data_IF_142602773595
#
_entry.id   IF_142602773595
#
_cell.length_a   1.000
_cell.length_b   1.000
_cell.length_c   1.000
_cell.angle_alpha   90.00
_cell.angle_beta   90.00
_cell.angle_gamma   90.00
#
_symmetry.space_group_name_H-M   'P 1'
#
loop_
_entity.id
_entity.type
_entity.pdbx_description
1 polymer ?
#
# COMPACT_ATOMS: atom_id res chain seq x y z
N UNK A 1 -45.77 -9.25 13.79
CA UNK A 1 -45.24 -8.51 13.38
C UNK A 1 -43.48 -8.35 14.65
N UNK A 2 -43.51 -8.95 15.37
CA UNK A 2 -42.14 -8.59 16.67
C UNK A 2 -40.99 -9.79 15.73
N UNK A 3 -41.36 -10.87 15.13
CA UNK A 3 -40.12 -11.79 14.83
C UNK A 3 -39.63 -11.18 13.20
N UNK A 4 -40.24 -10.79 12.55
CA UNK A 4 -40.19 -9.66 11.35
C UNK A 4 -39.26 -8.56 11.86
N UNK A 5 -39.74 -8.00 12.41
CA UNK A 5 -38.38 -6.54 13.18
C UNK A 5 -37.24 -7.27 13.82
N UNK A 6 -37.51 -8.79 14.63
CA UNK A 6 -35.71 -8.88 15.11
C UNK A 6 -35.15 -9.19 13.39
N UNK A 7 -35.70 -9.78 12.75
CA UNK A 7 -34.77 -10.28 11.26
C UNK A 7 -34.36 -9.13 10.87
N UNK A 8 -35.03 -8.08 10.42
CA UNK A 8 -34.86 -6.87 9.85
C UNK A 8 -33.54 -6.16 10.78
N UNK A 9 -33.79 -6.11 12.10
CA UNK A 9 -32.57 -5.73 12.99
C UNK A 9 -31.55 -6.39 12.78
N UNK A 10 -31.35 -8.01 12.74
CA UNK A 10 -30.38 -8.79 12.59
C UNK A 10 -29.92 -8.52 11.43
N UNK A 11 -30.16 -8.28 10.24
CA UNK A 11 -30.31 -8.33 9.10
C UNK A 11 -29.24 -6.39 8.92
N UNK A 12 -29.98 -5.44 9.76
CA UNK A 12 -29.35 -4.35 9.59
C UNK A 12 -27.99 -4.34 10.11
N UNK A 13 -27.58 -5.06 11.38
CA UNK A 13 -26.62 -5.37 12.27
C UNK A 13 -25.38 -6.16 11.35
N UNK A 14 -25.94 -7.23 10.60
CA UNK A 14 -25.33 -7.70 9.94
C UNK A 14 -24.41 -6.54 8.93
N UNK A 15 -25.46 -6.22 8.00
CA UNK A 15 -24.90 -5.47 6.80
C UNK A 15 -24.11 -4.08 7.48
N UNK A 16 -24.53 -3.30 8.42
CA UNK A 16 -23.22 -2.53 9.26
C UNK A 16 -22.36 -3.15 9.31
N UNK A 17 -22.09 -4.45 10.28
CA UNK A 17 -20.82 -4.90 9.84
C UNK A 17 -19.89 -5.48 8.98
N UNK A 18 -20.16 -5.51 7.52
CA UNK A 18 -20.07 -5.83 6.69
C UNK A 18 -19.55 -4.46 6.02
N UNK A 19 -20.22 -3.29 6.07
CA UNK A 19 -20.35 -1.67 5.60
C UNK A 19 -18.63 -1.34 6.70
N UNK A 20 -18.61 -1.79 7.56
CA UNK A 20 -17.89 -1.25 8.69
C UNK A 20 -16.14 -2.07 8.24
N UNK A 21 -16.71 -3.25 7.82
CA UNK A 21 -15.15 -4.50 7.65
C UNK A 21 -14.82 -3.39 6.02
N UNK A 22 -15.66 -3.22 5.36
CA UNK A 22 -15.46 -2.43 3.81
C UNK A 22 -14.95 -1.08 4.02
N UNK A 23 -15.33 -0.21 5.08
CA UNK A 23 -14.41 1.27 5.43
C UNK A 23 -13.14 0.93 5.76
N UNK A 24 -12.72 -0.21 6.72
CA UNK A 24 -11.58 -0.47 6.94
C UNK A 24 -10.78 -0.71 6.57
N UNK A 25 -10.75 -1.95 5.46
CA UNK A 25 -10.44 -2.18 4.46
C UNK A 25 -9.75 -1.37 3.36
N UNK A 26 -10.72 -0.44 3.23
CA UNK A 26 -10.75 0.34 2.12
C UNK A 26 -9.89 1.83 2.78
N UNK A 27 -9.46 1.68 3.53
CA UNK A 27 -8.53 3.29 4.83
C UNK A 27 -6.95 3.37 3.88
N UNK A 28 -6.98 4.60 3.49
CA UNK A 28 -6.20 5.05 2.56
C UNK A 28 -4.37 4.51 3.40
N UNK A 29 -3.52 4.04 2.45
CA UNK A 29 -2.00 3.47 3.09
C UNK A 29 -1.19 4.74 3.44
N UNK A 30 -0.62 5.03 5.10
CA UNK A 30 -0.07 5.68 5.46
C UNK A 30 1.29 6.02 4.97
N UNK A 31 1.47 7.02 3.79
CA UNK A 31 2.73 6.82 2.82
C UNK A 31 3.85 7.44 3.61
N UNK A 32 3.58 8.26 5.16
CA UNK A 32 4.82 8.40 6.32
C UNK A 32 5.26 6.74 6.42
N UNK A 33 4.92 6.02 6.47
CA UNK A 33 5.49 4.41 6.64
C UNK A 33 6.54 4.20 5.81
N UNK A 34 6.51 4.42 4.58
CA UNK A 34 7.18 4.08 3.71
C UNK A 34 8.39 4.81 2.96
N UNK A 35 9.01 4.50 2.14
CA UNK A 35 10.05 5.08 1.78
C UNK A 35 9.97 5.93 0.60
N UNK A 36 10.58 6.94 0.41
CA UNK A 36 10.28 7.77 -1.07
C UNK A 36 11.86 7.73 -1.52
N UNK A 37 11.80 7.51 -2.85
CA UNK A 37 12.71 7.55 -3.86
C UNK A 37 12.63 8.49 -4.89
N UNK A 38 13.57 9.42 -5.68
CA UNK A 38 13.54 10.17 -6.60
C UNK A 38 14.50 8.89 -7.98
N UNK A 39 13.30 9.08 -8.29
CA UNK A 39 13.62 8.30 -9.93
C UNK A 39 14.80 7.94 -11.00
N UNK A 40 15.57 7.62 -11.02
CA UNK A 40 16.66 8.14 -11.59
C UNK A 40 16.86 7.60 -13.34
N UNK A 41 17.44 8.21 -14.41
CA UNK A 41 17.06 8.12 -15.62
C UNK A 41 17.28 6.18 -15.94
N UNK A 42 16.07 5.69 -16.46
CA UNK A 42 16.27 4.39 -17.07
C UNK A 42 16.01 3.27 -15.89
N UNK A 43 15.34 3.72 -14.79
CA UNK A 43 14.40 3.27 -13.94
C UNK A 43 13.49 2.35 -14.19
N UNK A 44 12.63 1.59 -13.96
CA UNK A 44 11.23 1.06 -14.40
C UNK A 44 11.01 0.28 -12.70
N UNK A 45 9.48 0.42 -12.89
CA UNK A 45 8.69 -0.16 -11.69
C UNK A 45 9.22 -1.53 -11.88
N UNK A 46 9.49 -2.43 -12.38
CA UNK A 46 10.10 -3.37 -12.77
C UNK A 46 11.41 -4.05 -11.89
N UNK A 47 12.16 -3.04 -12.49
CA UNK A 47 13.85 -2.47 -11.94
C UNK A 47 13.79 -2.91 -10.40
N UNK A 48 12.66 -1.11 -10.40
CA UNK A 48 12.39 -1.02 -8.47
C UNK A 48 12.58 -2.29 -7.98
N UNK A 49 11.17 -3.00 -8.42
CA UNK A 49 10.38 -4.12 -7.63
C UNK A 49 12.10 -5.35 -7.37
N UNK A 50 12.90 -5.58 -8.61
CA UNK A 50 13.94 -6.81 -8.35
C UNK A 50 14.47 -5.92 -7.10
N UNK A 51 15.12 -4.42 -7.31
CA UNK A 51 15.91 -4.16 -6.87
C UNK A 51 15.64 -4.35 -5.25
N UNK A 52 14.81 -4.00 -5.15
CA UNK A 52 13.92 -3.75 -3.17
C UNK A 52 13.57 -5.12 -3.17
N UNK A 53 13.90 -5.97 -3.99
CA UNK A 53 13.03 -7.59 -3.40
C UNK A 53 13.05 -8.21 -2.06
N UNK A 54 14.27 -8.02 -1.30
CA UNK A 54 14.83 -8.55 -0.16
C UNK A 54 13.92 -7.15 1.07
N UNK A 55 13.58 -6.33 0.79
CA UNK A 55 13.06 -5.61 1.72
C UNK A 55 11.24 -5.81 1.90
N UNK A 56 10.78 -6.05 0.53
CA UNK A 56 9.29 -5.85 0.59
C UNK A 56 8.85 -7.13 0.55
N UNK A 57 9.36 -8.12 0.28
CA UNK A 57 8.83 -9.81 -0.11
C UNK A 57 8.04 -10.12 -1.17
N UNK A 58 7.39 -8.81 -1.99
CA UNK A 58 5.58 -9.25 -2.80
C UNK A 58 6.15 -9.71 -4.24
N UNK A 59 5.57 -10.25 -5.32
CA UNK A 59 5.47 -10.57 -6.11
C UNK A 59 5.61 -9.29 -7.24
N UNK A 60 6.19 -8.88 -8.17
CA UNK A 60 6.79 -8.08 -8.80
C UNK A 60 5.06 -7.50 -9.54
N UNK A 61 4.23 -8.02 -9.53
CA UNK A 61 3.01 -7.44 -10.02
C UNK A 61 2.82 -6.78 -9.09
N UNK A 62 2.59 -7.30 -7.80
CA UNK A 62 1.60 -6.64 -6.41
C UNK A 62 2.40 -5.27 -6.33
N UNK A 63 3.87 -5.21 -6.65
CA UNK A 63 4.85 -3.79 -6.13
C UNK A 63 4.11 -2.76 -7.25
N UNK A 64 4.33 -3.25 -8.34
CA UNK A 64 4.04 -2.33 -9.55
C UNK A 64 2.58 -1.61 -9.27
N UNK A 65 1.37 -2.87 -8.74
CA UNK A 65 0.13 -1.99 -8.58
C UNK A 65 0.16 -1.58 -7.51
N UNK A 66 0.59 -1.64 -6.42
CA UNK A 66 0.74 -0.69 -4.70
C UNK A 66 1.29 0.39 -5.16
N UNK A 67 2.82 0.76 -6.28
CA UNK A 67 3.50 1.69 -6.38
C UNK A 67 2.34 2.32 -7.36
N UNK A 68 1.77 2.30 -8.42
CA UNK A 68 0.63 2.89 -9.37
C UNK A 68 -0.31 3.88 -8.32
N UNK A 69 -0.96 2.91 -7.26
CA UNK A 69 -2.23 3.19 -6.84
C UNK A 69 -1.90 4.07 -5.83
N UNK A 70 -0.90 4.11 -5.22
CA UNK A 70 -0.01 4.59 -3.48
C UNK A 70 0.48 5.75 -4.28
N UNK A 71 0.80 6.18 -5.50
CA UNK A 71 1.11 7.41 -5.94
C UNK A 71 0.13 8.20 -6.83
N UNK A 72 -0.74 7.43 -7.08
CA UNK A 72 -1.47 7.82 -8.24
C UNK A 72 -1.12 7.92 -9.59
N UNK A 73 -0.32 7.52 -10.11
CA UNK A 73 0.49 7.46 -11.47
C UNK A 73 -0.31 7.20 -12.65
N UNK A 74 -0.12 7.95 -13.54
CA UNK A 74 -1.65 8.02 -14.60
C UNK A 74 -1.59 6.91 -15.75
N UNK A 75 0.23 6.64 -15.36
CA UNK A 75 1.22 5.52 -16.06
C UNK A 75 1.90 4.60 -15.23
N UNK A 76 2.55 3.17 -15.56
CA UNK A 76 3.29 2.48 -15.13
C UNK A 76 4.59 2.83 -15.62
N UNK A 77 4.79 4.44 -16.38
CA UNK A 77 6.08 4.95 -16.50
C UNK A 77 6.59 6.11 -15.63
N UNK A 78 7.83 5.86 -15.39
CA UNK A 78 8.49 6.92 -14.22
C UNK A 78 8.94 7.78 -15.06
N UNK A 79 8.75 9.18 -14.03
CA UNK A 79 9.88 10.45 -15.24
C UNK A 79 11.04 10.47 -14.27
N UNK A 80 12.38 10.85 -14.77
CA UNK A 80 13.07 11.05 -14.02
C UNK A 80 13.08 12.17 -13.11
N UNK A 81 13.69 12.49 -12.34
CA UNK A 81 13.16 13.65 -11.11
C UNK A 81 11.93 12.93 -10.59
N UNK A 82 11.24 12.38 -10.30
CA UNK A 82 9.59 12.38 -9.67
C UNK A 82 9.98 11.55 -8.55
N UNK A 83 9.52 12.08 -7.92
CA UNK A 83 9.45 11.16 -5.90
C UNK A 83 8.58 10.48 -6.10
N UNK A 84 8.46 9.13 -5.70
CA UNK A 84 7.57 8.12 -5.83
C UNK A 84 7.81 7.01 -4.75
N UNK A 85 6.59 6.65 -3.89
CA UNK A 85 6.77 6.04 -2.53
C UNK A 85 6.83 4.46 -2.89
N UNK A 86 7.53 3.65 -2.55
CA UNK A 86 7.32 2.12 -2.50
C UNK A 86 7.33 1.53 -1.11
N UNK A 87 7.16 0.33 -1.52
CA UNK A 87 6.49 -0.33 -0.65
C UNK A 87 7.60 -0.84 0.30
N UNK A 88 8.11 -0.02 1.16
CA UNK A 88 10.08 -0.32 2.00
C UNK A 88 9.33 0.27 2.92
N UNK A 89 9.83 -0.13 3.92
CA UNK A 89 8.88 0.31 5.26
C UNK A 89 10.11 0.88 6.19
N UNK A 90 10.55 2.35 6.42
CA UNK A 90 11.31 3.33 6.62
C UNK A 90 12.19 2.31 8.07
N UNK A 91 11.38 1.51 8.88
CA UNK A 91 12.08 1.19 9.54
C UNK A 91 13.09 -0.10 9.62
N UNK A 92 13.06 -0.98 8.61
CA UNK A 92 13.66 -1.64 7.57
C UNK A 92 14.66 -0.74 7.11
N UNK A 93 14.96 0.45 6.59
CA UNK A 93 15.90 1.27 6.25
C UNK A 93 16.83 1.33 7.24
N UNK A 94 16.57 2.12 8.28
CA UNK A 94 17.23 2.44 9.41
C UNK A 94 17.84 1.42 10.52
N UNK A 95 17.39 -0.07 10.63
CA UNK A 95 18.12 -0.89 11.11
C UNK A 95 19.35 -1.54 10.43
N UNK A 96 20.07 -0.77 9.40
CA UNK A 96 21.60 -1.29 9.07
C UNK A 96 22.36 0.19 9.09
N UNK A 97 21.88 0.86 10.02
CA UNK A 97 22.96 2.18 9.98
C UNK A 97 23.21 3.07 11.40
N UNK A 98 22.70 1.82 12.53
CA UNK A 98 22.65 2.40 13.82
C UNK A 98 23.34 1.12 14.96
N UNK A 99 24.43 0.23 13.97
CA UNK A 99 25.57 -0.07 14.97
C UNK A 99 26.67 0.51 14.68
N UNK A 100 27.10 1.68 15.03
CA UNK A 100 28.46 2.46 15.84
C UNK A 100 27.99 3.81 16.28
N UNK A 101 27.19 3.56 17.54
CA UNK A 101 27.94 4.21 18.66
C UNK A 101 28.30 3.93 20.35
#
# INVERSE_FOLDING_TARGET
>A
MEKTLLHYVLFSFLFSLVLAGFVYASSPVDKKEYVTITVAPGDTLWGLAKQYEQEHHMPPDEFIRWVVDVNHLPSPRLATGEQIVIPVLKSKQGGSVAVNQ
#
